data_IF_990530671868
#
_entry.id   IF_990530671868
#
_cell.length_a   1.000
_cell.length_b   1.000
_cell.length_c   1.000
_cell.angle_alpha   90.00
_cell.angle_beta   90.00
_cell.angle_gamma   90.00
#
_symmetry.space_group_name_H-M   'P 1'
#
loop_
_entity.id
_entity.type
_entity.pdbx_description
1 polymer ?
#
# COMPACT_ATOMS: atom_id res chain seq x y z
N UNK A 1 -15.00 -40.27 78.89
CA UNK A 1 -14.71 -38.29 79.25
C UNK A 1 -13.68 -37.65 78.18
N UNK A 2 -14.46 -37.34 76.82
CA UNK A 2 -13.63 -36.44 75.93
C UNK A 2 -14.01 -34.94 76.55
N UNK A 3 -12.67 -34.97 76.27
CA UNK A 3 -12.30 -33.27 76.25
C UNK A 3 -12.24 -32.33 75.02
N UNK A 4 -13.11 -31.99 74.60
CA UNK A 4 -13.24 -31.05 74.00
C UNK A 4 -12.06 -29.80 73.67
N UNK A 5 -11.39 -29.49 72.89
CA UNK A 5 -9.98 -28.32 72.88
C UNK A 5 -10.70 -27.05 71.96
N UNK A 6 -10.95 -25.59 72.67
CA UNK A 6 -12.14 -25.11 71.40
C UNK A 6 -10.90 -24.31 71.17
N UNK A 7 -10.71 -24.16 70.10
CA UNK A 7 -9.75 -23.44 69.10
C UNK A 7 -10.40 -22.07 69.24
N UNK A 8 -10.26 -21.09 69.67
CA UNK A 8 -10.46 -19.86 69.86
C UNK A 8 -10.16 -18.92 68.22
N UNK A 9 -10.20 -19.28 66.92
CA UNK A 9 -9.93 -18.07 65.77
C UNK A 9 -10.23 -16.51 65.87
N UNK A 10 -9.28 -16.19 66.19
CA UNK A 10 -9.25 -14.70 66.41
C UNK A 10 -9.00 -13.59 64.71
N UNK A 11 -9.94 -13.58 64.69
CA UNK A 11 -10.24 -12.75 62.72
C UNK A 11 -9.52 -11.36 63.02
N UNK A 12 -8.65 -11.22 62.86
CA UNK A 12 -7.82 -9.56 62.60
C UNK A 12 -8.36 -9.14 60.80
N UNK A 13 -9.07 -7.97 61.16
CA UNK A 13 -9.74 -7.43 59.78
C UNK A 13 -8.73 -7.12 59.26
N UNK A 14 -7.92 -7.69 58.12
CA UNK A 14 -7.08 -6.74 57.01
C UNK A 14 -8.38 -6.02 56.24
N UNK A 15 -8.25 -4.97 56.89
CA UNK A 15 -8.24 -3.87 55.68
C UNK A 15 -7.34 -3.29 55.05
N UNK A 16 -7.14 -2.90 53.56
CA UNK A 16 -6.28 -2.72 52.46
C UNK A 16 -6.67 -1.07 52.65
N UNK A 17 -5.83 -0.23 53.21
CA UNK A 17 -6.00 1.00 52.49
C UNK A 17 -5.85 1.34 51.62
N UNK A 18 -6.16 1.59 50.96
CA UNK A 18 -6.54 2.14 49.41
C UNK A 18 -5.99 3.58 49.30
N UNK A 19 -4.81 3.97 49.78
CA UNK A 19 -3.96 5.46 49.80
C UNK A 19 -4.68 5.84 47.65
N UNK A 20 -5.54 6.77 47.64
CA UNK A 20 -6.07 7.35 46.14
C UNK A 20 -5.12 8.06 46.45
N UNK A 21 -3.88 7.85 45.44
CA UNK A 21 -3.17 8.76 44.41
C UNK A 21 -3.84 9.65 43.87
N UNK A 22 -3.88 10.97 44.15
CA UNK A 22 -4.62 12.07 43.10
C UNK A 22 -4.30 11.72 41.65
N UNK A 23 -4.63 10.99 40.90
CA UNK A 23 -4.05 10.90 39.44
C UNK A 23 -4.26 12.44 38.48
N UNK A 24 -3.70 13.12 38.31
CA UNK A 24 -3.65 14.93 38.05
C UNK A 24 -3.38 14.07 36.39
N UNK A 25 -4.23 14.37 35.55
CA UNK A 25 -3.81 13.78 34.41
C UNK A 25 -3.12 14.90 34.25
N UNK A 26 -1.30 14.63 33.24
CA UNK A 26 -1.01 15.46 32.68
C UNK A 26 -1.41 15.59 31.11
N UNK A 27 -1.55 16.69 31.06
CA UNK A 27 -2.15 17.53 30.08
C UNK A 27 -0.84 17.95 29.06
N UNK A 28 -0.49 17.14 27.91
CA UNK A 28 0.87 17.01 27.35
C UNK A 28 0.51 18.84 26.66
N UNK A 29 1.63 19.42 26.92
CA UNK A 29 1.53 21.23 26.44
C UNK A 29 1.24 20.93 24.99
N UNK A 30 0.23 20.88 23.96
CA UNK A 30 0.33 21.26 22.68
C UNK A 30 0.59 22.37 21.63
N UNK A 31 1.52 23.37 23.05
CA UNK A 31 1.80 24.22 22.55
C UNK A 31 3.34 24.27 21.33
N UNK A 32 3.67 22.64 22.27
CA UNK A 32 5.32 22.71 21.82
C UNK A 32 5.27 21.15 20.51
N UNK A 33 4.02 21.24 19.67
CA UNK A 33 4.18 20.03 18.85
C UNK A 33 3.90 21.02 17.86
N UNK A 34 6.01 20.94 17.71
CA UNK A 34 6.12 20.91 16.26
C UNK A 34 5.21 20.25 15.08
N UNK A 35 4.50 21.06 14.41
CA UNK A 35 3.56 20.44 13.24
C UNK A 35 5.01 19.94 11.91
N UNK A 36 5.51 18.59 12.12
CA UNK A 36 6.09 18.29 11.16
C UNK A 36 4.85 17.91 10.12
N UNK A 37 5.47 19.18 9.24
CA UNK A 37 4.73 19.24 8.22
C UNK A 37 4.99 17.98 7.39
N UNK A 38 4.36 16.63 7.39
CA UNK A 38 4.63 15.17 6.58
C UNK A 38 4.74 15.68 5.08
N UNK A 39 5.43 16.23 4.21
CA UNK A 39 5.67 15.88 3.03
C UNK A 39 5.15 15.66 2.12
N UNK A 40 3.68 15.21 1.67
CA UNK A 40 3.32 14.10 1.16
C UNK A 40 4.16 13.77 -0.08
N UNK A 41 4.15 12.41 -0.26
CA UNK A 41 5.50 12.26 -1.17
C UNK A 41 5.28 12.86 -2.78
N UNK A 42 5.51 13.81 -2.88
CA UNK A 42 6.11 14.45 -4.54
C UNK A 42 6.13 13.11 -5.34
N UNK A 43 5.41 12.51 -5.53
CA UNK A 43 5.48 11.49 -6.67
C UNK A 43 6.15 12.40 -7.87
N UNK A 44 7.05 12.14 -8.71
CA UNK A 44 6.96 13.13 -9.84
C UNK A 44 6.26 12.43 -10.91
N UNK A 45 5.78 13.17 -11.60
CA UNK A 45 4.66 13.43 -12.24
C UNK A 45 5.10 12.70 -14.03
N UNK A 46 6.00 12.38 -14.06
CA UNK A 46 6.12 11.81 -15.49
C UNK A 46 5.97 10.09 -15.55
N UNK A 47 5.30 9.39 -14.55
CA UNK A 47 5.16 8.13 -14.57
C UNK A 47 3.50 8.26 -15.02
N UNK A 48 2.47 8.89 -14.97
CA UNK A 48 1.49 8.77 -15.31
C UNK A 48 1.15 8.40 -16.16
N UNK A 49 1.34 9.19 -17.31
CA UNK A 49 0.79 8.79 -18.43
C UNK A 49 1.27 6.78 -19.02
N UNK A 50 2.26 6.34 -17.86
CA UNK A 50 2.04 5.22 -18.04
C UNK A 50 1.34 4.39 -17.43
N UNK A 51 0.67 4.76 -16.38
CA UNK A 51 0.01 4.07 -15.57
C UNK A 51 -1.58 4.11 -16.35
N UNK A 52 -1.74 5.52 -16.85
CA UNK A 52 -3.22 5.70 -17.93
C UNK A 52 -2.79 4.40 -18.90
N UNK A 53 -2.58 4.25 -19.18
CA UNK A 53 -1.90 3.03 -20.20
C UNK A 53 -2.14 2.06 -19.84
N UNK A 54 -1.45 1.43 -18.83
CA UNK A 54 -1.53 0.51 -18.01
C UNK A 54 -2.97 -0.03 -18.02
N UNK A 55 -4.09 1.01 -17.27
CA UNK A 55 -5.14 0.85 -16.79
C UNK A 55 -6.01 0.25 -18.41
N UNK A 56 -5.84 1.24 -18.92
CA UNK A 56 -6.49 0.60 -20.44
C UNK A 56 -6.25 -0.76 -21.01
N UNK A 57 -5.14 -1.40 -20.73
CA UNK A 57 -4.76 -2.57 -21.21
C UNK A 57 -5.22 -3.42 -20.23
N UNK A 58 -5.11 -3.50 -18.61
CA UNK A 58 -5.55 -4.24 -17.84
C UNK A 58 -7.01 -4.27 -17.60
N UNK A 59 -8.13 -3.03 -17.87
CA UNK A 59 -9.11 -2.82 -17.69
C UNK A 59 -9.99 -2.15 -18.41
N UNK A 60 -9.72 -1.84 -19.44
CA UNK A 60 -10.39 -0.92 -19.77
C UNK A 60 -10.57 0.39 -19.71
N UNK A 61 -10.24 1.04 -18.14
CA UNK A 61 -10.80 2.13 -17.50
C UNK A 61 -11.21 1.71 -16.20
N UNK A 62 -11.57 0.57 -16.53
CA UNK A 62 -13.12 -0.26 -15.59
C UNK A 62 -12.35 -0.58 -13.89
N UNK A 63 -12.64 0.32 -12.66
CA UNK A 63 -12.26 0.01 -11.68
C UNK A 63 -12.89 -0.59 -11.03
N UNK A 64 -14.12 -1.72 -11.40
CA UNK A 64 -14.91 -2.86 -11.05
C UNK A 64 -14.72 -3.86 -11.97
N UNK A 65 -13.26 -3.86 -12.86
CA UNK A 65 -12.54 -5.25 -13.86
C UNK A 65 -12.71 -6.39 -12.41
N UNK A 66 -12.82 -7.49 -12.47
CA UNK A 66 -12.64 -8.76 -11.58
C UNK A 66 -12.24 -9.96 -12.52
N UNK A 67 -11.38 -10.57 -12.71
CA UNK A 67 -10.25 -11.29 -13.30
C UNK A 67 -10.63 -12.68 -12.22
N UNK A 68 -11.73 -13.48 -12.43
CA UNK A 68 -11.82 -14.60 -11.17
C UNK A 68 -10.27 -15.66 -11.23
N UNK A 69 -9.82 -16.06 -12.60
CA UNK A 69 -8.79 -17.35 -12.35
C UNK A 69 -7.73 -16.75 -12.01
N UNK A 70 -7.27 -14.95 -11.46
CA UNK A 70 -6.53 -14.87 -10.83
C UNK A 70 -6.32 -14.23 -9.77
N UNK A 71 -7.82 -13.95 -9.22
CA UNK A 71 -7.98 -12.77 -8.42
C UNK A 71 -7.72 -11.44 -8.51
N UNK A 72 -7.64 -11.39 -9.69
CA UNK A 72 -7.26 -9.77 -10.17
C UNK A 72 -8.52 -8.87 -10.06
N UNK A 73 -8.05 -7.77 -9.24
CA UNK A 73 -9.68 -6.80 -9.27
C UNK A 73 -8.88 -5.19 -9.11
N UNK A 74 -10.00 -4.37 -10.00
CA UNK A 74 -9.61 -2.54 -9.89
C UNK A 74 -9.15 -2.37 -11.43
N UNK A 75 -8.92 -1.32 -11.88
CA UNK A 75 -8.51 -0.38 -12.72
C UNK A 75 -6.68 -1.10 -13.15
N UNK A 76 -5.97 -1.64 -12.20
CA UNK A 76 -4.88 -2.03 -12.80
C UNK A 76 -4.30 -3.83 -12.47
N UNK A 77 -5.66 -4.71 -12.36
CA UNK A 77 -6.37 -6.03 -12.03
C UNK A 77 -4.91 -6.25 -11.08
N UNK A 78 -4.89 -5.65 -9.61
CA UNK A 78 -3.82 -6.18 -8.20
C UNK A 78 -4.65 -7.15 -8.07
N UNK A 79 -3.61 -8.35 -7.86
CA UNK A 79 -3.43 -9.77 -7.12
C UNK A 79 -3.24 -9.56 -5.96
N UNK A 80 -3.58 -10.77 -5.07
CA UNK A 80 -3.53 -10.66 -3.26
C UNK A 80 -1.85 -10.73 -3.28
N UNK A 81 -1.37 -11.29 -4.22
CA UNK A 81 0.24 -11.23 -4.25
C UNK A 81 0.83 -9.95 -4.30
N UNK A 82 0.20 -9.15 -5.34
CA UNK A 82 1.05 -8.30 -5.36
C UNK A 82 0.51 -6.62 -4.06
N UNK A 83 -0.33 -7.16 -3.60
CA UNK A 83 -0.85 -6.70 -2.45
C UNK A 83 -0.14 -6.76 -1.11
N UNK A 84 0.13 -8.47 -0.91
CA UNK A 84 0.47 -9.00 0.06
C UNK A 84 2.77 -8.23 -0.02
N UNK A 85 3.06 -7.99 -1.56
CA UNK A 85 4.24 -7.63 -1.76
C UNK A 85 4.77 -6.35 -1.39
N UNK A 86 3.65 -5.02 -1.46
CA UNK A 86 2.67 -3.58 -0.91
C UNK A 86 3.44 -3.70 0.52
N UNK A 87 2.75 -4.25 1.17
CA UNK A 87 2.79 -4.62 2.45
C UNK A 87 3.60 -4.83 3.20
N UNK A 88 4.40 -5.81 2.68
CA UNK A 88 6.07 -5.50 2.58
C UNK A 88 6.91 -5.18 2.96
N UNK A 89 6.31 -4.46 1.30
CA UNK A 89 7.51 -3.36 1.35
C UNK A 89 7.54 -1.90 2.77
N UNK A 90 6.07 -1.68 2.92
CA UNK A 90 5.60 -0.66 3.49
C UNK A 90 6.04 -1.18 5.02
N UNK A 91 6.09 -2.51 5.37
CA UNK A 91 6.85 -2.97 7.01
C UNK A 91 8.13 -2.75 6.83
N UNK A 92 8.89 -3.02 5.70
CA UNK A 92 10.17 -2.80 5.64
C UNK A 92 10.69 -1.37 5.81
N UNK A 93 9.73 -0.48 5.28
CA UNK A 93 9.92 1.11 5.64
C UNK A 93 9.69 1.67 7.00
N UNK A 94 9.36 0.95 7.67
CA UNK A 94 8.60 1.17 8.88
C UNK A 94 7.39 2.02 8.55
N UNK A 95 6.38 2.00 7.38
CA UNK A 95 5.34 2.88 7.14
C UNK A 95 4.41 2.32 8.42
N UNK A 96 3.19 3.01 8.78
CA UNK A 96 2.06 2.86 9.56
C UNK A 96 0.90 2.46 8.54
N UNK A 97 0.80 3.00 7.17
CA UNK A 97 0.03 2.36 6.40
C UNK A 97 0.29 1.28 5.77
N UNK A 98 -1.21 0.42 5.83
CA UNK A 98 -1.10 -1.03 5.62
C UNK A 98 -2.57 -0.66 4.07
N UNK A 99 -2.88 -1.74 3.34
CA UNK A 99 -3.90 -2.33 2.58
C UNK A 99 -4.23 -3.32 2.64
N UNK A 100 -5.51 -3.68 2.52
CA UNK A 100 -6.49 -4.77 2.81
C UNK A 100 -7.13 -5.02 1.22
N UNK A 101 -7.83 -6.07 1.11
CA UNK A 101 -8.14 -6.91 0.00
C UNK A 101 -9.27 -6.01 -1.20
N UNK A 102 -9.86 -5.53 -0.14
CA UNK A 102 -10.85 -4.42 -0.30
C UNK A 102 -10.45 -2.87 -1.45
N UNK A 103 -9.39 -2.49 -1.02
CA UNK A 103 -8.61 -1.30 -1.04
C UNK A 103 -7.81 -1.19 -2.67
N UNK A 104 -8.24 -2.61 -2.92
CA UNK A 104 -7.73 -3.23 -4.32
C UNK A 104 -8.74 -2.49 -5.98
N UNK A 105 -9.96 -2.11 -5.53
CA UNK A 105 -10.99 -1.68 -6.15
C UNK A 105 -11.01 -0.31 -5.65
N UNK A 106 -10.16 0.43 -5.10
CA UNK A 106 -10.22 1.95 -5.54
C UNK A 106 -9.11 1.98 -6.26
N UNK A 107 -9.20 3.03 -7.35
CA UNK A 107 -8.19 3.37 -8.10
C UNK A 107 -6.96 4.16 -7.63
N UNK A 108 -7.59 5.04 -6.91
CA UNK A 108 -6.80 6.07 -5.87
C UNK A 108 -5.34 4.98 -5.50
N UNK A 109 -6.07 4.00 -4.44
CA UNK A 109 -5.14 3.03 -3.52
C UNK A 109 -4.16 2.20 -4.45
N UNK A 110 -5.00 1.93 -5.84
CA UNK A 110 -4.29 1.05 -6.97
C UNK A 110 -3.08 1.48 -7.25
N UNK A 111 -3.37 3.13 -7.79
CA UNK A 111 -1.84 3.43 -7.96
C UNK A 111 -0.74 3.91 -7.02
N UNK A 112 -1.34 4.05 -5.74
CA UNK A 112 -0.57 4.12 -4.64
C UNK A 112 0.46 2.86 -4.69
N UNK A 113 -0.10 1.73 -4.36
CA UNK A 113 0.47 0.49 -4.60
C UNK A 113 0.96 0.32 -5.76
N UNK A 114 0.79 0.57 -6.90
CA UNK A 114 1.27 0.57 -7.84
C UNK A 114 2.88 1.50 -7.48
N UNK A 115 2.83 2.62 -7.55
CA UNK A 115 3.77 3.21 -7.18
C UNK A 115 4.79 2.83 -6.07
N UNK A 116 4.53 2.59 -4.83
CA UNK A 116 5.13 1.14 -3.80
C UNK A 116 6.14 0.46 -4.51
N UNK A 117 5.39 -0.22 -5.12
CA UNK A 117 5.67 -1.42 -5.37
C UNK A 117 7.27 -1.12 -6.79
N UNK A 118 7.05 -0.18 -7.47
CA UNK A 118 7.80 0.34 -8.53
C UNK A 118 8.91 0.87 -7.57
N UNK A 119 8.48 2.13 -7.02
CA UNK A 119 9.67 2.72 -6.46
C UNK A 119 10.80 1.73 -5.63
N UNK A 120 10.17 0.62 -5.37
CA UNK A 120 10.89 -0.05 -4.55
C UNK A 120 11.71 -1.15 -5.41
N UNK A 121 11.47 -1.35 -6.96
CA UNK A 121 11.88 -2.69 -7.30
C UNK A 121 12.59 -1.93 -8.82
N UNK A 122 11.86 -1.04 -8.80
CA UNK A 122 12.36 -0.59 -10.58
C UNK A 122 12.34 1.11 -10.54
N UNK A 123 13.49 1.75 -9.65
CA UNK A 123 13.45 2.90 -8.88
C UNK A 123 13.74 4.03 -10.51
N UNK A 124 14.59 3.34 -11.29
CA UNK A 124 15.20 3.25 -12.54
C UNK A 124 15.46 2.95 -13.93
N UNK A 125 14.19 2.53 -13.70
CA UNK A 125 13.92 1.43 -14.82
C UNK A 125 13.52 2.39 -15.74
N UNK A 126 13.18 1.51 -17.03
CA UNK A 126 12.41 2.19 -18.22
C UNK A 126 11.15 2.02 -17.81
N UNK A 127 10.05 2.42 -19.11
CA UNK A 127 8.50 2.35 -19.23
C UNK A 127 8.73 0.85 -19.76
N UNK A 128 9.22 0.05 -20.57
CA UNK A 128 8.93 -1.10 -20.88
C UNK A 128 9.14 -2.08 -19.42
N UNK A 129 10.26 -1.57 -18.84
CA UNK A 129 10.72 -2.63 -17.95
C UNK A 129 9.66 -2.38 -16.36
N UNK A 130 9.29 -1.42 -16.21
CA UNK A 130 8.08 -1.29 -15.77
C UNK A 130 6.54 -2.04 -15.68
N UNK A 131 6.65 -1.82 -16.80
CA UNK A 131 5.15 -2.39 -17.42
C UNK A 131 5.31 -4.15 -17.70
N UNK A 132 6.50 -4.65 -17.79
CA UNK A 132 7.21 -6.00 -18.05
C UNK A 132 7.38 -6.44 -16.45
N UNK A 133 7.34 -5.60 -15.57
CA UNK A 133 8.00 -6.06 -14.31
C UNK A 133 6.14 -6.45 -14.29
N UNK A 134 4.88 -5.19 -14.22
CA UNK A 134 4.27 -5.05 -13.62
C UNK A 134 3.17 -6.95 -13.83
N UNK A 135 3.58 -6.87 -15.37
CA UNK A 135 2.47 -8.26 -15.96
C UNK A 135 3.52 -9.52 -15.20
N UNK A 136 5.09 -9.54 -15.56
CA UNK A 136 5.66 -10.75 -15.29
C UNK A 136 5.61 -10.82 -13.80
N UNK A 137 6.09 -9.75 -12.96
CA UNK A 137 6.84 -10.03 -11.78
C UNK A 137 8.45 -10.25 -12.14
N UNK A 138 9.04 -10.39 -11.13
CA UNK A 138 10.59 -10.37 -10.83
C UNK A 138 11.30 -11.27 -11.76
N UNK A 139 10.75 -12.53 -12.52
CA UNK A 139 11.37 -12.88 -13.89
C UNK A 139 10.40 -12.50 -14.95
N UNK A 140 10.28 -11.27 -15.32
CA UNK A 140 9.08 -10.61 -16.32
C UNK A 140 10.23 -10.90 -17.42
N UNK A 141 11.81 -11.08 -17.58
CA UNK A 141 12.59 -10.61 -18.54
C UNK A 141 12.70 -12.19 -19.39
N UNK A 142 12.68 -13.04 -18.59
CA UNK A 142 13.08 -14.67 -19.06
C UNK A 142 11.12 -15.05 -19.52
N UNK A 143 9.90 -14.15 -19.38
CA UNK A 143 9.09 -14.48 -20.25
C UNK A 143 8.39 -14.00 -21.27
N UNK A 144 8.21 -14.53 -22.52
CA UNK A 144 7.93 -13.99 -24.02
C UNK A 144 6.13 -13.19 -23.59
N UNK A 145 5.86 -13.36 -22.68
CA UNK A 145 4.11 -12.82 -22.48
C UNK A 145 3.93 -11.70 -22.30
N UNK A 146 5.70 -11.22 -21.44
CA UNK A 146 5.20 -9.77 -21.21
C UNK A 146 6.15 -8.22 -22.23
N UNK A 147 6.29 -8.88 -23.24
CA UNK A 147 7.34 -8.80 -24.00
C UNK A 147 5.14 -8.37 -25.52
N UNK A 148 4.60 -9.40 -25.27
CA UNK A 148 2.67 -8.77 -26.08
C UNK A 148 2.89 -7.66 -24.92
N UNK A 149 2.49 -8.21 -23.82
CA UNK A 149 2.13 -7.24 -22.64
C UNK A 149 2.67 -5.52 -23.51
N UNK A 150 3.81 -5.40 -23.27
CA UNK A 150 4.68 -3.85 -23.72
C UNK A 150 3.68 -3.60 -25.09
N UNK A 151 3.76 -4.12 -26.12
CA UNK A 151 3.28 -3.90 -27.20
C UNK A 151 1.73 -3.47 -26.91
N UNK A 152 1.13 -3.83 -25.95
CA UNK A 152 0.01 -3.00 -25.73
C UNK A 152 -0.07 -1.89 -25.38
N UNK A 153 0.42 -1.77 -24.09
CA UNK A 153 0.71 -0.82 -23.35
C UNK A 153 1.61 0.39 -24.01
N UNK A 154 2.70 0.27 -25.06
CA UNK A 154 3.00 1.28 -25.82
C UNK A 154 2.41 1.71 -27.19
N UNK A 155 1.00 1.10 -27.66
CA UNK A 155 0.30 1.42 -28.46
C UNK A 155 -0.83 2.43 -27.88
N UNK A 156 -1.09 2.14 -26.33
CA UNK A 156 -1.89 3.13 -26.09
C UNK A 156 -1.04 3.99 -25.59
N UNK A 157 -0.01 4.43 -24.88
CA UNK A 157 0.69 5.36 -24.96
C UNK A 157 0.75 6.49 -26.02
N UNK A 158 1.07 5.83 -27.20
CA UNK A 158 0.98 6.29 -28.52
C UNK A 158 -0.36 7.33 -28.64
N UNK A 159 -1.33 6.54 -28.31
CA UNK A 159 -2.76 7.02 -28.63
C UNK A 159 -3.36 8.00 -27.72
N UNK A 160 -2.69 8.17 -25.96
CA UNK A 160 -2.96 9.13 -25.58
C UNK A 160 -1.86 10.14 -25.28
N UNK A 161 -0.67 10.03 -26.21
CA UNK A 161 0.10 10.89 -26.49
C UNK A 161 -0.77 12.31 -27.97
N UNK A 162 -1.24 11.24 -28.74
CA UNK A 162 -1.11 11.82 -30.25
C UNK A 162 -3.11 12.95 -29.61
N UNK A 163 -3.71 12.29 -28.57
CA UNK A 163 -4.96 12.94 -27.82
C UNK A 163 -4.88 14.27 -27.11
N UNK A 164 -3.39 14.29 -26.24
CA UNK A 164 -2.91 14.95 -25.05
C UNK A 164 -1.62 16.13 -25.45
N UNK A 165 -1.79 17.12 -26.39
CA UNK A 165 -0.62 17.63 -26.52
C UNK A 165 0.61 17.89 -24.82
N UNK A 166 -0.20 18.04 -23.77
CA UNK A 166 0.87 18.38 -22.54
C UNK A 166 1.65 16.96 -22.58
N UNK A 167 1.12 15.85 -23.25
CA UNK A 167 2.02 14.47 -22.90
C UNK A 167 3.20 14.53 -24.13
N UNK A 168 3.41 15.63 -25.00
CA UNK A 168 3.81 15.30 -26.51
C UNK A 168 5.95 15.03 -26.41
N UNK A 169 6.44 16.12 -25.58
CA UNK A 169 7.78 16.29 -25.82
C UNK A 169 8.93 15.15 -24.76
N UNK A 170 8.75 14.69 -24.14
CA UNK A 170 9.73 14.61 -22.89
C UNK A 170 9.90 13.07 -22.73
N UNK A 171 8.55 11.94 -23.10
CA UNK A 171 8.62 10.83 -22.77
C UNK A 171 8.51 10.06 -24.54
N UNK A 172 8.44 10.39 -25.59
CA UNK A 172 9.10 9.83 -26.75
C UNK A 172 10.16 9.06 -26.30
N UNK A 173 11.10 9.54 -25.39
CA UNK A 173 13.01 9.42 -25.36
C UNK A 173 12.96 8.31 -24.44
N UNK A 174 12.07 8.06 -23.87
CA UNK A 174 11.99 6.49 -23.01
C UNK A 174 10.93 5.26 -23.63
N UNK A 175 10.44 5.93 -24.86
CA UNK A 175 9.31 4.47 -25.47
C UNK A 175 10.43 3.85 -26.58
#
# INVERSE_FOLDING_TARGET
MRKELLIVLSLLPLTPSCEKEDFKPIRPDISKLEVVEVKEPTYELKIEPLIEAMILVESEGNDSAYCKKEDAVGCLQIRPIMLAECNRILKLQKSSISYNLLDRWSREKSIEIFHIINQYHNKDATYEEIARFWNGGPKWAEKSGTKRYWRKVRRKLKKLSEENEEYSSDWFAQI
#
